data_IF_493917094659
#
_entry.id   IF_493917094659
#
_cell.length_a   1.000
_cell.length_b   1.000
_cell.length_c   1.000
_cell.angle_alpha   90.00
_cell.angle_beta   90.00
_cell.angle_gamma   90.00
#
_symmetry.space_group_name_H-M   'P 1'
#
loop_
_entity.id
_entity.type
_entity.pdbx_description
1 polymer ?
#
# COMPACT_ATOMS: atom_id res chain seq x y z
N UNK A 1 5.41 11.34 23.53
CA UNK A 1 4.90 11.86 22.73
C UNK A 1 3.96 10.52 22.03
N UNK A 2 4.55 9.31 21.43
CA UNK A 2 3.65 8.00 21.20
C UNK A 2 2.52 7.79 22.51
N UNK A 3 2.23 7.58 23.77
CA UNK A 3 1.25 7.69 24.77
C UNK A 3 0.15 8.97 24.35
N UNK A 4 0.38 10.20 23.76
CA UNK A 4 -0.66 10.82 23.67
C UNK A 4 -1.28 10.52 22.27
N UNK A 5 -0.97 9.88 21.13
CA UNK A 5 -1.19 9.25 20.16
C UNK A 5 -1.56 7.84 20.49
N UNK A 6 -1.49 7.01 21.65
CA UNK A 6 -1.84 6.53 22.14
C UNK A 6 -3.68 6.56 22.42
N UNK A 7 -3.42 7.45 23.66
CA UNK A 7 -4.87 8.44 23.67
C UNK A 7 -5.58 8.84 23.32
N UNK A 8 -5.04 9.25 22.07
CA UNK A 8 -5.68 9.95 20.62
C UNK A 8 -6.83 9.08 20.02
N UNK A 9 -6.05 7.94 19.83
CA UNK A 9 -6.65 6.80 19.18
C UNK A 9 -7.71 6.13 19.77
N UNK A 10 -7.52 5.82 21.44
CA UNK A 10 -8.09 5.18 21.74
C UNK A 10 -9.44 6.00 22.53
N UNK A 11 -8.94 7.12 22.76
CA UNK A 11 -9.90 8.04 23.61
C UNK A 11 -10.64 9.47 22.56
N UNK A 12 -10.16 9.55 21.55
CA UNK A 12 -10.77 10.29 21.13
C UNK A 12 -11.62 10.11 20.01
N UNK A 13 -12.21 11.44 19.60
CA UNK A 13 -13.38 11.18 17.91
C UNK A 13 -12.47 11.23 16.54
N UNK A 14 -12.94 10.99 15.98
CA UNK A 14 -12.99 10.62 14.54
C UNK A 14 -12.34 11.31 14.04
N UNK A 15 -12.42 12.96 14.47
CA UNK A 15 -11.49 13.90 13.79
C UNK A 15 -9.84 13.60 14.64
N UNK A 16 -9.99 13.70 15.98
CA UNK A 16 -8.61 13.44 16.37
C UNK A 16 -8.00 12.39 15.72
N UNK A 17 -8.30 10.93 15.62
CA UNK A 17 -7.86 9.67 14.99
C UNK A 17 -7.31 10.28 13.91
N UNK A 18 -8.11 11.16 12.80
CA UNK A 18 -7.41 11.20 11.53
C UNK A 18 -6.40 12.56 11.82
N UNK A 19 -6.51 13.30 12.34
CA UNK A 19 -5.25 13.96 13.13
C UNK A 19 -3.91 13.07 13.56
N UNK A 20 -4.13 12.29 14.33
CA UNK A 20 -3.31 11.35 14.50
C UNK A 20 -2.78 10.80 13.34
N UNK A 21 -3.71 10.17 12.37
CA UNK A 21 -2.95 9.28 11.06
C UNK A 21 -2.19 10.58 10.07
N UNK A 22 -2.35 11.51 10.20
CA UNK A 22 -1.96 12.86 9.50
C UNK A 22 -0.85 13.62 9.94
N UNK A 23 -0.29 13.52 11.68
CA UNK A 23 0.57 13.85 11.90
C UNK A 23 1.50 12.57 12.24
N UNK A 24 1.55 11.21 12.12
CA UNK A 24 2.30 10.50 11.89
C UNK A 24 3.13 9.81 10.47
N UNK A 25 1.89 10.51 9.47
CA UNK A 25 2.29 10.55 7.97
C UNK A 25 3.79 11.97 7.82
N UNK A 26 3.63 12.76 8.33
CA UNK A 26 3.98 13.89 8.19
C UNK A 26 5.50 13.49 9.34
N UNK A 27 5.29 13.15 10.09
CA UNK A 27 6.82 12.41 10.54
C UNK A 27 7.31 11.57 10.05
N UNK A 28 6.88 10.85 9.45
CA UNK A 28 7.56 10.01 8.57
C UNK A 28 8.26 10.89 6.85
N UNK A 29 7.85 11.07 6.97
CA UNK A 29 8.17 12.57 5.60
C UNK A 29 9.27 13.48 6.43
N UNK A 30 9.77 13.26 7.55
CA UNK A 30 10.63 14.26 7.89
C UNK A 30 12.22 13.74 7.73
N UNK A 31 12.74 13.86 7.26
CA UNK A 31 13.90 13.26 6.95
C UNK A 31 15.23 14.20 7.92
N UNK A 32 14.87 15.04 8.69
CA UNK A 32 15.24 15.28 9.45
C UNK A 32 15.41 14.48 11.28
N UNK A 33 14.48 13.92 11.21
CA UNK A 33 14.18 12.82 12.23
C UNK A 33 14.64 11.41 11.53
N UNK A 34 15.79 10.46 12.28
CA UNK A 34 16.20 9.83 11.80
C UNK A 34 15.11 8.73 12.55
N UNK A 35 13.93 8.83 11.91
CA UNK A 35 12.67 7.49 12.76
C UNK A 35 12.94 6.20 12.81
N UNK A 36 13.74 5.43 11.87
CA UNK A 36 14.16 4.57 12.03
C UNK A 36 14.81 3.92 13.19
N UNK A 37 15.37 5.07 13.97
CA UNK A 37 16.66 5.19 14.90
C UNK A 37 16.18 5.03 16.28
N UNK A 38 14.62 5.09 16.09
CA UNK A 38 13.90 5.56 17.99
C UNK A 38 12.93 4.38 17.99
N UNK A 39 13.25 4.37 19.48
CA UNK A 39 12.43 3.52 20.06
C UNK A 39 10.83 3.00 19.68
N UNK A 40 10.43 4.23 19.60
CA UNK A 40 8.90 4.61 19.47
C UNK A 40 8.58 4.01 18.04
N UNK A 41 9.60 3.71 17.54
CA UNK A 41 9.08 4.25 15.80
C UNK A 41 7.87 2.83 15.66
N UNK A 42 8.53 1.28 16.29
CA UNK A 42 7.17 0.22 16.06
C UNK A 42 5.51 0.30 16.41
N UNK A 43 6.11 1.10 17.70
CA UNK A 43 4.69 1.68 17.79
C UNK A 43 3.70 2.61 17.34
N UNK A 44 4.64 3.32 16.50
CA UNK A 44 3.93 4.42 15.57
C UNK A 44 3.11 3.32 14.31
N UNK A 45 3.66 2.92 13.94
CA UNK A 45 3.44 1.76 12.71
C UNK A 45 1.85 0.67 13.19
N UNK A 46 2.37 0.03 14.24
CA UNK A 46 1.43 -0.43 15.35
C UNK A 46 -0.32 0.40 15.65
N UNK A 47 0.36 2.01 15.79
CA UNK A 47 -1.14 2.51 15.77
C UNK A 47 -1.79 2.79 14.84
N UNK A 48 -1.17 3.00 13.51
CA UNK A 48 -1.04 3.47 12.00
C UNK A 48 -2.30 1.73 11.56
N UNK A 49 -1.62 0.30 12.35
CA UNK A 49 -2.19 -0.79 11.68
C UNK A 49 -3.35 -0.70 12.17
N UNK A 50 -3.41 -0.49 13.60
CA UNK A 50 -4.83 -0.63 14.60
C UNK A 50 -5.88 0.05 13.45
N UNK A 51 -5.44 1.42 13.41
CA UNK A 51 -6.68 2.30 12.81
C UNK A 51 -6.82 2.01 11.44
N UNK A 52 -6.13 1.22 10.26
CA UNK A 52 -5.99 0.40 9.14
C UNK A 52 -7.21 -0.16 9.52
N UNK A 53 -7.05 -1.44 10.28
CA UNK A 53 -7.80 -2.71 10.34
C UNK A 53 -9.12 -2.21 10.59
N UNK A 54 -9.35 -1.33 12.35
CA UNK A 54 -10.59 -1.79 13.09
C UNK A 54 -10.90 -0.61 13.17
N UNK A 55 -10.81 0.78 12.49
CA UNK A 55 -11.83 1.92 12.56
C UNK A 55 -12.97 1.74 11.97
N UNK A 56 -14.24 2.03 12.22
CA UNK A 56 -15.23 2.07 11.74
C UNK A 56 -15.40 3.32 10.76
N UNK A 57 -14.61 4.40 10.21
CA UNK A 57 -14.58 5.35 9.65
C UNK A 57 -13.30 5.15 8.13
N UNK A 58 -14.26 5.03 6.92
CA UNK A 58 -13.10 4.64 5.63
C UNK A 58 -12.27 6.21 5.95
N UNK A 59 -12.70 7.19 5.99
CA UNK A 59 -11.35 8.23 5.77
C UNK A 59 -10.19 8.07 6.86
N UNK A 60 -10.59 7.42 8.13
CA UNK A 60 -9.61 7.34 8.87
C UNK A 60 -8.24 6.18 8.39
N UNK A 61 -9.25 5.01 7.99
CA UNK A 61 -8.30 3.83 7.32
C UNK A 61 -7.81 4.63 5.73
N UNK A 62 -7.99 5.18 4.78
CA UNK A 62 -7.18 5.65 4.19
C UNK A 62 -6.46 6.56 4.76
N UNK A 63 -6.62 7.51 5.75
CA UNK A 63 -5.11 8.59 5.66
C UNK A 63 -4.18 7.61 6.92
N UNK A 64 -4.79 6.44 7.45
CA UNK A 64 -3.73 5.23 7.65
C UNK A 64 -2.79 4.91 6.62
N UNK A 65 -3.48 3.94 6.11
CA UNK A 65 -3.00 3.54 4.60
C UNK A 65 -1.85 4.41 3.96
N UNK A 66 -2.26 5.83 3.75
CA UNK A 66 -1.69 7.09 3.53
C UNK A 66 -0.27 7.04 4.13
N UNK A 67 -0.26 7.03 5.19
CA UNK A 67 0.55 7.31 6.22
C UNK A 67 1.51 6.30 6.44
N UNK A 68 1.16 4.81 6.45
CA UNK A 68 1.79 3.54 6.08
C UNK A 68 2.90 3.68 5.07
N UNK A 69 2.32 4.42 4.02
CA UNK A 69 3.03 4.55 2.75
C UNK A 69 4.36 5.32 2.33
N UNK A 70 4.31 6.61 3.62
CA UNK A 70 5.19 7.86 3.30
C UNK A 70 6.61 7.35 3.51
N UNK A 71 6.74 6.09 4.45
CA UNK A 71 8.30 5.96 4.59
C UNK A 71 9.32 5.05 3.14
N UNK A 72 9.91 6.14 2.65
CA UNK A 72 10.66 6.17 1.45
C UNK A 72 11.97 5.08 0.96
N UNK A 73 12.19 3.86 2.47
CA UNK A 73 13.10 3.24 2.39
C UNK A 73 12.78 1.98 3.08
N UNK A 74 13.22 0.70 2.80
CA UNK A 74 12.37 -0.32 3.60
C UNK A 74 13.06 -0.13 5.07
N UNK A 75 14.68 0.58 5.59
CA UNK A 75 14.89 0.39 6.54
C UNK A 75 13.99 1.43 7.59
N UNK A 76 13.06 2.52 6.62
CA UNK A 76 12.35 3.58 7.39
C UNK A 76 11.48 3.02 8.35
N UNK A 77 10.91 1.33 7.76
CA UNK A 77 9.94 0.56 8.42
C UNK A 77 10.84 -0.23 9.45
N UNK A 78 11.74 -0.34 9.76
CA UNK A 78 12.75 -1.32 10.19
C UNK A 78 12.20 -2.67 10.58
N UNK A 79 11.88 -3.32 11.71
CA UNK A 79 11.12 -4.26 12.16
C UNK A 79 9.75 -4.55 11.74
N UNK A 80 9.05 -2.83 11.16
CA UNK A 80 7.43 -3.25 11.29
C UNK A 80 6.95 -3.17 9.60
N UNK A 81 8.16 -3.79 8.70
CA UNK A 81 8.10 -3.60 7.11
C UNK A 81 7.00 -4.94 6.98
N UNK A 82 7.41 -6.03 7.35
CA UNK A 82 6.66 -7.48 7.26
C UNK A 82 4.79 -7.35 7.90
N UNK A 83 4.47 -6.33 9.29
CA UNK A 83 3.70 -6.25 9.43
C UNK A 83 2.64 -5.26 8.77
N UNK A 84 3.04 -4.49 8.19
CA UNK A 84 2.83 -3.14 6.98
C UNK A 84 2.30 -3.79 6.03
N UNK A 85 3.26 -4.49 5.36
CA UNK A 85 2.97 -5.61 4.28
C UNK A 85 1.86 -6.49 4.46
N UNK A 86 2.11 -6.95 5.21
CA UNK A 86 0.79 -8.02 5.96
C UNK A 86 -0.59 -7.41 5.93
N UNK A 87 -0.33 -6.27 6.41
CA UNK A 87 -1.64 -5.68 6.69
C UNK A 87 -2.39 -4.85 5.10
N UNK A 88 -1.77 -4.29 4.86
CA UNK A 88 -1.91 -3.88 3.53
C UNK A 88 -2.44 -4.49 2.47
N UNK A 89 -2.42 -5.86 2.19
CA UNK A 89 -2.21 -6.60 1.45
C UNK A 89 -3.73 -7.38 1.88
N UNK A 90 -3.88 -8.16 3.39
CA UNK A 90 -5.07 -8.77 3.61
C UNK A 90 -6.31 -7.35 3.72
N UNK A 91 -5.64 -6.05 3.56
CA UNK A 91 -6.75 -4.76 3.93
C UNK A 91 -7.60 -5.09 2.55
N UNK A 92 -6.39 -4.81 1.21
CA UNK A 92 -6.80 -5.04 -0.18
C UNK A 92 -7.61 -6.34 -0.66
N UNK A 93 -7.16 -7.33 0.07
CA UNK A 93 -8.02 -8.29 -0.51
C UNK A 93 -9.44 -8.13 -0.08
N UNK A 94 -9.24 -7.74 1.03
CA UNK A 94 -10.75 -7.58 1.86
C UNK A 94 -11.75 -6.73 0.98
N UNK A 95 -11.17 -5.44 0.46
CA UNK A 95 -11.73 -4.48 0.04
C UNK A 95 -12.02 -4.84 -1.43
N UNK A 96 -11.15 -5.72 -1.93
CA UNK A 96 -12.07 -6.42 -3.60
C UNK A 96 -12.42 -7.58 -3.22
N UNK A 97 -12.43 -8.37 -2.16
CA UNK A 97 -13.93 -9.37 -1.81
C UNK A 97 -14.50 -9.40 -1.62
N UNK A 98 -15.08 -8.17 -1.04
CA UNK A 98 -16.54 -7.34 -0.24
C UNK A 98 -17.69 -7.71 -1.65
N UNK A 99 -19.08 -8.16 -1.70
CA UNK A 99 -19.69 -7.95 -2.48
C UNK A 99 -20.43 -6.31 -2.17
N UNK A 100 -20.96 -5.94 -2.96
CA UNK A 100 -21.22 -4.46 -3.10
C UNK A 100 -22.95 -4.43 -2.24
N UNK A 101 -22.91 -4.92 -0.90
CA UNK A 101 -24.33 -4.71 -0.32
C UNK A 101 -24.30 -3.84 0.85
N UNK A 102 -23.77 -2.79 0.22
CA UNK A 102 -23.25 -1.64 1.44
C UNK A 102 -23.88 0.27 1.09
N UNK A 103 -24.29 0.64 2.04
CA UNK A 103 -25.02 1.91 1.23
C UNK A 103 -24.17 2.74 0.47
N UNK A 104 -25.08 3.39 -0.55
CA UNK A 104 -24.75 4.31 -1.98
C UNK A 104 -23.42 4.99 -1.08
N UNK A 105 -23.53 6.00 0.23
CA UNK A 105 -22.49 6.60 0.60
C UNK A 105 -21.66 6.10 0.79
N UNK A 106 -20.86 4.82 1.74
CA UNK A 106 -20.18 4.13 1.72
C UNK A 106 -19.03 3.35 0.15
N UNK A 107 -20.04 3.41 -0.70
CA UNK A 107 -19.67 2.92 -2.07
C UNK A 107 -18.46 3.65 -2.46
N UNK A 108 -18.71 5.00 -2.10
CA UNK A 108 -17.71 6.18 -2.84
C UNK A 108 -15.94 6.03 -2.06
N UNK A 109 -16.53 5.84 -0.37
CA UNK A 109 -15.36 5.80 0.56
C UNK A 109 -14.43 4.44 0.43
N UNK A 110 -15.57 3.58 0.22
CA UNK A 110 -14.84 2.12 0.13
C UNK A 110 -13.53 2.01 -1.21
N UNK A 111 -14.28 2.20 -2.81
CA UNK A 111 -13.86 3.03 -3.79
C UNK A 111 -12.40 3.75 -3.26
N UNK A 112 -12.19 5.13 -2.88
CA UNK A 112 -10.92 5.17 -2.45
C UNK A 112 -10.01 4.44 -1.32
N UNK A 113 -10.69 4.11 -0.54
CA UNK A 113 -9.82 3.21 0.11
C UNK A 113 -9.14 1.68 -0.41
N UNK A 114 -9.76 1.33 -1.54
CA UNK A 114 -9.10 0.79 -2.34
C UNK A 114 -8.09 1.19 -3.32
N UNK A 115 -8.63 2.03 -3.80
CA UNK A 115 -7.46 3.32 -4.42
C UNK A 115 -6.10 3.30 -3.36
N UNK A 116 -6.76 3.82 -2.51
CA UNK A 116 -5.21 4.21 -1.42
C UNK A 116 -4.46 3.05 -1.13
N UNK A 117 -5.02 1.69 -0.73
CA UNK A 117 -4.36 0.38 -0.37
C UNK A 117 -3.54 -0.07 -1.64
N UNK A 118 -4.00 0.28 -3.06
CA UNK A 118 -3.49 -0.23 -4.40
C UNK A 118 -2.48 0.76 -4.50
N UNK A 119 -2.61 2.31 -4.14
CA UNK A 119 -1.11 2.93 -4.15
C UNK A 119 -0.40 2.53 -2.80
N UNK A 120 -1.00 2.31 -1.90
CA UNK A 120 0.26 1.59 -0.82
C UNK A 120 1.15 0.02 -0.59
N UNK A 121 0.11 -0.62 -1.70
CA UNK A 121 1.04 -1.95 -2.28
C UNK A 121 1.73 -1.60 -3.10
N UNK A 122 2.00 -0.89 -4.14
CA UNK A 122 2.54 -1.06 -5.01
C UNK A 122 3.49 0.23 -4.82
N UNK A 123 3.81 1.03 -3.94
CA UNK A 123 4.70 1.39 -3.05
C UNK A 123 5.42 0.50 -2.10
N UNK A 124 4.89 -0.27 -1.40
CA UNK A 124 5.65 -1.65 -0.65
C UNK A 124 6.39 -2.86 -2.02
N UNK A 125 5.57 -2.68 -2.55
CA UNK A 125 6.19 -3.61 -3.72
C UNK A 125 7.66 -3.10 -4.65
N UNK A 126 7.28 -1.79 -4.41
CA UNK A 126 8.69 -1.30 -5.22
C UNK A 126 9.59 -1.20 -4.53
N UNK A 127 9.26 -1.04 -2.75
CA UNK A 127 10.70 -1.34 -2.32
C UNK A 127 11.00 -1.97 -1.87
N UNK A 128 9.93 -3.61 -1.98
CA UNK A 128 10.46 -4.97 -1.68
C UNK A 128 11.46 -5.16 -2.73
N UNK A 129 11.09 -4.81 -4.23
CA UNK A 129 11.67 -5.45 -5.52
C UNK A 129 13.02 -4.86 -5.37
N UNK A 130 13.64 -3.82 -4.53
CA UNK A 130 14.99 -3.29 -4.61
C UNK A 130 15.91 -3.57 -3.26
N UNK A 131 15.25 -4.75 -2.76
CA UNK A 131 15.43 -4.99 -1.39
C UNK A 131 16.30 -6.62 -1.78
N UNK A 132 17.61 -6.42 -1.51
CA UNK A 132 18.20 -8.25 -1.49
C UNK A 132 18.38 -9.13 -0.21
N UNK A 133 17.34 -8.71 0.97
CA UNK A 133 16.86 -9.52 1.92
C UNK A 133 16.28 -11.04 1.31
N UNK A 134 16.62 -11.89 1.69
CA UNK A 134 16.21 -13.58 1.05
C UNK A 134 14.85 -13.54 1.89
N UNK A 135 14.38 -12.75 2.89
CA UNK A 135 13.08 -13.25 3.49
C UNK A 135 11.59 -11.88 2.81
N UNK A 136 12.49 -11.02 2.35
CA UNK A 136 11.34 -9.98 1.51
C UNK A 136 11.40 -10.94 0.33
N UNK A 137 11.94 -11.11 -0.82
CA UNK A 137 12.29 -11.69 -1.62
C UNK A 137 10.91 -13.47 -1.86
N UNK A 138 11.32 -13.93 -0.65
CA UNK A 138 10.97 -15.27 -0.17
C UNK A 138 8.98 -14.93 -0.03
N UNK A 139 8.66 -13.48 0.31
CA UNK A 139 7.53 -12.82 0.89
C UNK A 139 6.86 -13.12 -0.59
N UNK A 140 7.62 -11.73 -1.79
CA UNK A 140 7.25 -11.60 -2.72
C UNK A 140 7.09 -13.22 -3.47
N UNK A 141 7.70 -14.06 -3.41
CA UNK A 141 7.38 -15.39 -3.82
C UNK A 141 5.99 -15.70 -3.81
N UNK A 142 5.71 -16.15 -2.39
CA UNK A 142 4.46 -16.40 -2.14
C UNK A 142 3.28 -15.82 -2.22
N UNK A 143 3.45 -14.76 -2.95
CA UNK A 143 2.45 -14.02 -2.79
C UNK A 143 1.99 -13.60 -4.70
N UNK A 144 2.86 -14.20 -5.67
CA UNK A 144 2.74 -14.64 -6.60
C UNK A 144 1.63 -14.79 -7.30
N UNK A 145 1.01 -15.73 -6.80
CA UNK A 145 -0.44 -16.01 -7.64
C UNK A 145 -0.85 -14.77 -8.04
N UNK A 146 -1.39 -14.12 -6.30
CA UNK A 146 -2.86 -13.55 -6.47
C UNK A 146 -1.64 -11.66 -7.03
N UNK A 147 -0.67 -11.64 -7.07
CA UNK A 147 -0.19 -10.22 -7.49
C UNK A 147 -0.09 -10.42 -9.34
N UNK A 148 -0.27 -11.29 -9.40
CA UNK A 148 -0.34 -11.76 -10.97
C UNK A 148 -1.78 -11.39 -11.19
N UNK A 149 -2.58 -12.00 -11.04
CA UNK A 149 -4.39 -11.38 -10.96
C UNK A 149 -4.88 -10.18 -11.00
N UNK A 150 -4.02 -9.71 -9.75
CA UNK A 150 -4.16 -8.52 -9.27
C UNK A 150 -3.73 -7.55 -10.07
N UNK A 151 -2.77 -7.65 -10.60
CA UNK A 151 -1.93 -6.21 -11.41
C UNK A 151 -2.43 -6.76 -12.95
N UNK A 152 -2.78 -7.60 -13.25
CA UNK A 152 -4.17 -8.02 -14.60
C UNK A 152 -5.06 -6.98 -14.70
N UNK A 153 -5.98 -6.95 -13.50
CA UNK A 153 -6.86 -6.42 -13.21
C UNK A 153 -6.88 -5.55 -12.89
N UNK A 154 -5.47 -4.60 -12.49
CA UNK A 154 -5.10 -3.51 -12.24
C UNK A 154 -5.05 -2.98 -13.82
N UNK A 155 -4.43 -3.73 -14.91
CA UNK A 155 -4.07 -3.55 -16.05
C UNK A 155 -4.75 -2.93 -16.93
N UNK A 156 -5.83 -3.92 -16.75
CA UNK A 156 -7.39 -3.91 -17.45
C UNK A 156 -8.31 -2.73 -17.34
N UNK A 157 -8.30 -2.52 -15.86
CA UNK A 157 -9.14 -1.05 -15.16
C UNK A 157 -8.86 0.35 -16.12
N UNK A 158 -7.56 0.56 -15.86
CA UNK A 158 -6.76 1.42 -16.81
C UNK A 158 -7.14 2.38 -17.99
N UNK A 159 -6.85 0.51 -18.75
CA UNK A 159 -7.45 0.70 -20.18
C UNK A 159 -8.96 1.20 -20.56
N UNK A 160 -9.59 0.51 -19.66
CA UNK A 160 -11.47 1.46 -19.62
C UNK A 160 -11.44 2.83 -19.55
N UNK A 161 -10.49 3.22 -18.66
CA UNK A 161 -10.81 5.25 -18.52
C UNK A 161 -10.19 5.38 -19.41
N UNK A 162 -9.37 5.33 -20.38
CA UNK A 162 -8.81 5.60 -21.58
C UNK A 162 -9.40 6.08 -22.71
N UNK A 163 -10.72 6.03 -22.80
CA UNK A 163 -11.92 5.77 -23.86
C UNK A 163 -12.69 7.47 -23.78
N UNK A 164 -11.75 8.27 -22.24
CA UNK A 164 -12.57 9.08 -22.25
C UNK A 164 -11.80 10.41 -22.84
N UNK A 165 -12.58 11.77 -23.31
CA UNK A 165 -12.11 12.43 -24.38
C UNK A 165 -11.36 13.51 -23.52
N UNK A 166 -10.52 13.56 -22.17
CA UNK A 166 -10.42 14.34 -21.38
C UNK A 166 -8.64 14.70 -21.26
N UNK A 167 -8.10 15.08 -21.70
CA UNK A 167 -6.65 15.15 -21.87
C UNK A 167 -5.67 15.23 -20.74
N UNK A 168 -6.49 15.98 -19.66
CA UNK A 168 -5.88 15.65 -18.45
C UNK A 168 -5.99 14.62 -17.41
N UNK A 169 -7.37 13.75 -18.07
CA UNK A 169 -7.58 12.10 -17.41
C UNK A 169 -6.24 11.29 -18.50
N UNK A 170 -5.95 11.77 -19.70
CA UNK A 170 -4.75 10.90 -20.32
C UNK A 170 -3.33 10.63 -19.57
N UNK A 171 -3.31 12.29 -19.33
CA UNK A 171 -1.78 12.32 -18.47
C UNK A 171 -1.96 11.73 -17.30
N UNK A 172 -2.86 11.47 -16.70
CA UNK A 172 -2.86 10.60 -15.19
C UNK A 172 -3.23 9.08 -15.48
N UNK A 173 -3.67 8.52 -16.68
CA UNK A 173 -3.93 6.92 -17.09
C UNK A 173 -2.18 7.11 -17.31
N UNK A 174 -1.19 7.55 -18.30
CA UNK A 174 0.01 7.36 -18.76
C UNK A 174 0.85 7.19 -17.97
N UNK A 175 0.47 8.02 -16.06
CA UNK A 175 0.71 7.89 -15.04
C UNK A 175 1.07 6.60 -14.20
N UNK A 176 -0.01 6.35 -14.51
CA UNK A 176 -0.60 4.68 -13.71
C UNK A 176 -0.08 3.54 -14.51
N UNK A 177 0.04 3.86 -15.99
CA UNK A 177 0.42 2.72 -16.61
C UNK A 177 1.56 2.50 -16.30
N UNK A 178 2.68 3.55 -16.20
CA UNK A 178 3.71 3.88 -16.05
C UNK A 178 4.21 3.42 -15.08
N UNK A 179 3.51 3.09 -13.58
CA UNK A 179 3.77 2.93 -12.40
C UNK A 179 3.53 1.12 -12.42
N UNK A 180 2.28 1.04 -13.11
CA UNK A 180 2.10 -0.57 -12.87
C UNK A 180 3.73 -1.26 -13.71
N UNK A 181 3.95 -0.89 -15.11
CA UNK A 181 5.12 -1.53 -15.99
C UNK A 181 6.35 -1.38 -15.33
N UNK A 182 6.53 -0.10 -14.33
CA UNK A 182 7.57 -0.16 -13.70
C UNK A 182 7.62 -1.42 -12.40
N UNK A 183 6.47 -1.74 -11.74
CA UNK A 183 6.44 -2.59 -10.87
C UNK A 183 6.60 -3.86 -10.66
N UNK A 184 5.78 -4.12 -12.47
CA UNK A 184 5.89 -5.78 -12.75
C UNK A 184 7.18 -6.09 -13.33
N UNK A 185 8.28 -5.25 -14.16
CA UNK A 185 10.24 -5.24 -14.18
C UNK A 185 10.47 -5.58 -13.38
N UNK A 186 10.73 -4.31 -12.10
CA UNK A 186 10.84 -4.90 -11.00
C UNK A 186 10.53 -6.30 -10.25
N UNK A 187 9.74 -6.66 -9.90
CA UNK A 187 8.73 -8.09 -9.91
C UNK A 187 9.61 -9.23 -10.70
N UNK A 188 10.03 -9.10 -11.82
CA UNK A 188 10.66 -9.94 -13.07
C UNK A 188 11.46 -10.06 -12.46
N UNK A 189 12.48 -9.44 -12.14
CA UNK A 189 13.89 -9.19 -11.48
C UNK A 189 14.25 -9.81 -10.89
N UNK A 190 13.59 -9.70 -9.71
CA UNK A 190 12.99 -10.42 -8.43
C UNK A 190 13.08 -12.06 -8.58
N UNK A 191 12.49 -11.94 -9.30
CA UNK A 191 11.59 -13.66 -9.36
C UNK A 191 13.08 -14.48 -10.67
N UNK A 192 13.56 -13.57 -11.16
CA UNK A 192 14.87 -14.07 -12.10
C UNK A 192 16.24 -14.34 -10.88
N UNK A 193 16.59 -13.07 -10.78
CA UNK A 193 17.46 -13.29 -9.04
C UNK A 193 17.11 -14.67 -8.17
N UNK A 194 15.93 -14.96 -7.83
CA UNK A 194 15.70 -16.13 -6.79
C UNK A 194 15.09 -17.16 -7.48
N UNK A 195 15.62 -17.45 -8.76
CA UNK A 195 15.58 -18.56 -9.33
C UNK A 195 14.33 -18.94 -9.63
N UNK A 196 13.19 -18.42 -9.68
CA UNK A 196 11.77 -18.48 -9.97
C UNK A 196 11.59 -17.81 -11.74
N UNK A 197 11.92 -18.57 -12.59
CA UNK A 197 12.21 -18.37 -13.19
C UNK A 197 10.70 -18.65 -14.51
N UNK A 198 9.78 -19.45 -14.15
CA UNK A 198 8.18 -20.04 -14.14
C UNK A 198 7.26 -18.72 -14.05
N UNK A 199 7.78 -18.09 -12.83
CA UNK A 199 6.80 -17.06 -12.11
C UNK A 199 7.13 -15.58 -13.09
N UNK A 200 8.63 -15.43 -13.19
CA UNK A 200 9.33 -14.08 -13.69
C UNK A 200 8.27 -14.24 -15.41
N UNK A 201 8.30 -15.24 -16.07
CA UNK A 201 7.69 -15.94 -17.27
C UNK A 201 6.27 -15.47 -17.50
N UNK A 202 5.46 -15.89 -16.52
CA UNK A 202 4.01 -15.71 -15.75
C UNK A 202 3.94 -13.87 -16.18
N UNK A 203 5.13 -12.75 -15.30
CA UNK A 203 4.80 -11.51 -15.08
C UNK A 203 4.91 -10.77 -16.16
N UNK A 204 6.17 -11.40 -17.28
CA UNK A 204 6.15 -10.92 -18.53
C UNK A 204 5.20 -10.76 -19.61
N UNK A 205 4.34 -11.82 -19.33
CA UNK A 205 3.06 -11.49 -20.08
C UNK A 205 2.54 -10.92 -19.83
N UNK A 206 2.63 -10.26 -18.83
CA UNK A 206 1.08 -9.05 -18.11
C UNK A 206 1.66 -8.01 -18.97
N UNK A 207 3.40 -7.79 -18.86
CA UNK A 207 3.83 -6.66 -19.54
C UNK A 207 3.94 -5.94 -20.91
N UNK A 208 3.49 -7.23 -21.81
CA UNK A 208 3.35 -7.25 -23.28
C UNK A 208 1.71 -6.76 -23.69
#
# INVERSE_FOLDING_TARGET
MVQAFLSGVTTGNVKVQWNVCHALGNLFLNKSLKVKDMDWTSSVFSILLLLLRDSSNFKIRIQAAAALAAPETINEYGKSYYDVDKSAWSMLLRTLNQDQIAEPSNFKYRIALEKQLTSTMLHLLDLASKCDQRAIQDLLVKKASFLEVWIEDLYSSVGDTSNSLDEAKHVSVDQKRDVIFRTIQSLIKVYESSNHHLIAQRFEKIGI
#
